data_IF_634746471675
#
_entry.id   IF_634746471675
#
_cell.length_a   1.000
_cell.length_b   1.000
_cell.length_c   1.000
_cell.angle_alpha   90.00
_cell.angle_beta   90.00
_cell.angle_gamma   90.00
#
_symmetry.space_group_name_H-M   'P 1'
#
loop_
_entity.id
_entity.type
_entity.pdbx_description
1 polymer ?
#
# COMPACT_ATOMS: atom_id res chain seq x y z
N UNK A 1 1.92 -7.61 7.72
CA UNK A 1 1.57 -8.24 6.60
C UNK A 1 0.48 -9.23 6.26
N UNK A 2 -0.02 -9.39 5.71
CA UNK A 2 -0.82 -10.93 5.25
C UNK A 2 -1.77 -10.90 3.77
N UNK A 3 -1.81 -12.39 3.69
CA UNK A 3 -2.77 -12.42 2.55
C UNK A 3 -3.53 -13.34 2.00
N UNK A 4 -4.61 -13.02 0.76
CA UNK A 4 -5.73 -13.92 0.93
C UNK A 4 -5.94 -13.96 -0.46
N UNK A 5 -5.67 -15.70 -1.14
CA UNK A 5 -5.59 -15.60 -2.91
C UNK A 5 -4.41 -14.67 -3.03
N UNK A 6 -4.54 -13.85 -4.34
CA UNK A 6 -3.05 -13.65 -4.89
C UNK A 6 -2.97 -12.01 -4.50
N UNK A 7 -4.01 -11.51 -3.20
CA UNK A 7 -3.73 -10.27 -2.92
C UNK A 7 -3.12 -9.95 -1.52
N UNK A 8 -1.92 -9.51 -1.43
CA UNK A 8 -0.92 -9.05 -0.31
C UNK A 8 -1.79 -7.85 0.39
N UNK A 9 -1.87 -7.99 2.02
CA UNK A 9 -2.39 -6.93 2.67
C UNK A 9 -1.30 -5.75 3.78
N UNK A 10 -1.07 -4.58 3.28
CA UNK A 10 -0.26 -3.81 4.22
C UNK A 10 -0.78 -3.09 5.17
N UNK A 11 -0.49 -3.24 6.05
CA UNK A 11 -1.39 -3.09 7.61
C UNK A 11 -0.79 -1.60 8.17
N UNK A 12 -1.03 -0.87 7.98
CA UNK A 12 -0.14 0.68 8.93
C UNK A 12 -0.52 0.94 10.37
N UNK A 13 -0.64 0.51 11.53
CA UNK A 13 -0.82 0.77 12.54
C UNK A 13 -0.11 1.67 13.22
N UNK A 14 0.21 2.93 12.75
CA UNK A 14 0.41 4.20 12.69
C UNK A 14 0.38 5.16 11.84
N UNK A 15 0.17 6.45 11.91
CA UNK A 15 -0.38 7.46 10.68
C UNK A 15 1.22 7.62 10.61
N UNK A 16 1.79 7.62 9.03
CA UNK A 16 2.75 8.49 8.47
C UNK A 16 3.05 9.73 8.63
N UNK A 17 4.21 10.26 9.28
CA UNK A 17 4.71 11.60 9.26
C UNK A 17 4.20 12.56 7.96
N UNK A 18 4.38 11.58 6.65
CA UNK A 18 4.70 11.88 5.32
C UNK A 18 3.25 11.66 4.42
N UNK A 19 3.09 12.45 3.69
CA UNK A 19 1.94 11.94 2.29
C UNK A 19 2.63 10.51 1.63
N UNK A 20 4.10 10.54 1.96
CA UNK A 20 4.57 8.99 0.87
C UNK A 20 4.43 7.53 2.08
N UNK A 21 4.33 6.68 1.43
CA UNK A 21 4.69 5.51 2.54
C UNK A 21 5.65 4.72 1.68
N UNK A 22 7.15 3.92 1.90
CA UNK A 22 7.62 2.95 1.25
C UNK A 22 7.72 1.98 1.67
N UNK A 23 7.15 0.66 1.34
CA UNK A 23 7.25 -0.46 1.43
C UNK A 23 7.91 -1.13 0.38
N UNK A 24 8.91 -1.47 1.33
CA UNK A 24 10.44 -2.45 0.45
C UNK A 24 10.15 -3.72 0.09
N UNK A 25 9.22 -3.91 0.24
CA UNK A 25 8.70 -5.41 -0.27
C UNK A 25 7.10 -5.05 -0.51
N UNK A 26 6.73 -5.88 -1.01
CA UNK A 26 6.76 -6.57 -2.29
C UNK A 26 7.54 -6.48 -3.48
N UNK A 27 7.85 -6.83 -4.51
CA UNK A 27 8.13 -6.46 -6.07
C UNK A 27 6.26 -5.83 -6.64
N UNK A 28 6.92 -4.54 -7.78
CA UNK A 28 5.85 -4.87 -8.20
C UNK A 28 6.22 -5.24 -9.81
N UNK A 29 4.79 -5.20 -10.43
CA UNK A 29 5.00 -5.33 -11.73
C UNK A 29 4.20 -4.63 -12.82
N UNK A 30 3.89 -4.12 -14.06
CA UNK A 30 3.39 -3.14 -14.66
C UNK A 30 1.39 -3.49 -14.20
N UNK A 31 1.19 -5.04 -14.02
CA UNK A 31 -0.37 -4.85 -13.46
C UNK A 31 -0.74 -4.61 -12.08
N UNK A 32 0.63 -4.35 -11.15
CA UNK A 32 0.51 -3.69 -9.77
C UNK A 32 -1.03 -3.06 -9.49
N UNK A 33 -1.56 -3.27 -8.87
CA UNK A 33 -2.52 -2.07 -8.36
C UNK A 33 -2.67 -2.38 -6.68
N UNK A 34 -2.76 -0.59 -6.06
CA UNK A 34 -2.45 -0.51 -4.87
C UNK A 34 -3.88 0.33 -4.64
N UNK A 35 -4.76 0.26 -3.46
CA UNK A 35 -5.81 0.59 -3.10
C UNK A 35 -5.55 0.48 -1.50
N UNK A 36 -6.72 1.54 -0.99
CA UNK A 36 -6.60 1.67 0.37
C UNK A 36 -8.05 0.96 0.54
N UNK A 37 -7.94 0.23 1.56
CA UNK A 37 -9.65 -0.24 2.23
C UNK A 37 -10.22 0.80 2.63
N UNK A 38 -11.54 1.04 1.79
CA UNK A 38 -12.72 2.06 2.94
C UNK A 38 -12.59 2.79 1.83
N UNK A 39 -11.32 3.54 0.75
CA UNK A 39 -11.24 4.30 -0.05
C UNK A 39 -11.46 3.84 -1.80
N UNK A 40 -12.46 4.94 -2.48
CA UNK A 40 -12.53 4.65 -3.51
C UNK A 40 -12.34 4.26 -4.59
N UNK A 41 -10.97 5.18 -4.67
CA UNK A 41 -9.78 5.24 -5.76
C UNK A 41 -8.57 4.52 -5.60
N UNK A 42 -7.82 3.99 -6.47
CA UNK A 42 -6.62 3.09 -6.25
C UNK A 42 -5.35 4.38 -6.14
N UNK A 43 -4.51 4.12 -5.26
CA UNK A 43 -3.46 4.71 -5.09
C UNK A 43 -2.53 4.78 -6.42
N UNK A 44 -1.44 6.18 -6.43
CA UNK A 44 -0.60 6.31 -7.02
C UNK A 44 0.56 5.87 -6.39
N UNK A 45 1.40 5.25 -7.01
CA UNK A 45 2.90 4.61 -6.80
C UNK A 45 3.77 4.18 -7.83
N UNK A 46 5.32 4.02 -7.77
CA UNK A 46 6.10 3.97 -8.15
C UNK A 46 6.81 2.80 -7.68
N UNK A 47 7.81 1.87 -8.49
CA UNK A 47 8.73 0.79 -8.01
C UNK A 47 9.72 1.63 -7.28
N UNK A 48 10.16 1.09 -6.41
CA UNK A 48 11.58 1.26 -5.82
C UNK A 48 12.78 0.12 -6.53
N UNK A 49 13.82 0.93 -7.29
CA UNK A 49 14.33 0.16 -8.45
C UNK A 49 16.12 0.39 -7.22
N UNK A 50 17.22 -0.71 -6.98
CA UNK A 50 16.83 -1.77 -8.07
C UNK A 50 16.25 -3.31 -7.22
N UNK A 51 15.95 -2.87 -6.20
CA UNK A 51 15.91 -3.79 -5.02
C UNK A 51 14.36 -4.73 -4.87
N UNK A 52 13.77 -3.34 -5.46
CA UNK A 52 11.76 -3.94 -5.57
C UNK A 52 11.31 -2.96 -4.13
N UNK A 53 9.97 -3.13 -4.44
CA UNK A 53 9.26 -2.80 -3.51
C UNK A 53 8.15 -1.35 -4.35
N UNK A 54 7.87 -0.37 -3.56
CA UNK A 54 7.07 0.31 -4.43
C UNK A 54 7.06 1.21 -2.91
N UNK A 55 7.30 2.45 -3.40
CA UNK A 55 6.91 4.03 -3.10
C UNK A 55 5.38 4.38 -3.01
N UNK A 56 4.34 4.49 -2.64
CA UNK A 56 3.14 5.04 -2.09
C UNK A 56 2.42 6.32 -1.83
N UNK A 57 1.57 7.04 -3.10
CA UNK A 57 1.15 8.30 -2.47
C UNK A 57 -0.22 7.99 -1.66
N UNK A 58 0.09 7.86 -0.37
CA UNK A 58 -1.12 8.23 0.40
C UNK A 58 -1.93 9.45 0.28
N UNK A 59 -3.66 9.28 0.47
CA UNK A 59 -4.23 10.20 0.35
C UNK A 59 -4.73 10.69 1.81
N UNK A 60 -5.53 11.59 2.09
CA UNK A 60 -5.90 12.42 3.66
C UNK A 60 -6.25 11.00 4.27
N UNK A 61 -5.83 10.55 5.11
CA UNK A 61 -6.39 9.32 5.83
C UNK A 61 -6.87 9.41 6.31
N UNK A 62 -8.17 8.57 6.22
CA UNK A 62 -9.32 8.78 7.15
C UNK A 62 -9.72 8.34 8.34
N UNK A 63 -10.44 8.71 9.72
CA UNK A 63 -10.89 8.45 10.59
C UNK A 63 -10.57 6.93 10.83
N UNK A 64 -9.79 6.47 11.74
CA UNK A 64 -10.23 4.67 11.80
C UNK A 64 -9.79 5.10 13.84
N UNK A 65 -10.97 4.24 14.47
CA UNK A 65 -10.62 4.84 15.99
C UNK A 65 -9.16 3.65 16.63
N UNK A 66 -9.08 2.36 15.44
CA UNK A 66 -7.69 1.58 16.07
C UNK A 66 -6.54 2.17 15.37
N UNK A 67 -6.91 3.61 14.81
CA UNK A 67 -5.39 4.20 13.97
C UNK A 67 -5.07 3.26 13.30
N UNK A 68 -5.58 2.60 12.39
CA UNK A 68 -4.70 1.41 11.33
C UNK A 68 -5.16 2.16 10.52
N UNK A 69 -4.96 1.63 9.05
CA UNK A 69 -5.33 1.80 7.68
C UNK A 69 -4.67 0.25 7.14
N UNK A 70 -5.26 -0.27 5.70
CA UNK A 70 -5.02 -1.35 5.14
C UNK A 70 -5.12 -1.04 3.81
N UNK A 71 -3.53 -0.91 3.20
CA UNK A 71 -3.40 -1.50 1.92
C UNK A 71 -3.46 -2.68 1.05
N UNK A 72 -4.27 -2.98 0.04
CA UNK A 72 -4.07 -4.06 -0.52
C UNK A 72 -3.66 -3.48 -1.69
N UNK A 73 -2.77 -4.77 -2.29
CA UNK A 73 -1.90 -4.71 -3.03
C UNK A 73 -1.97 -6.37 -3.93
N UNK A 74 -2.93 -5.40 -5.74
CA UNK A 74 -2.62 -6.81 -5.93
C UNK A 74 -1.71 -7.12 -7.14
N UNK A 75 -1.69 -8.12 -7.92
CA UNK A 75 -0.61 -8.52 -8.85
C UNK A 75 0.50 -8.25 -8.75
N UNK A 76 1.44 -8.16 -6.93
CA UNK A 76 2.52 -8.31 -6.41
C UNK A 76 3.39 -9.68 -6.36
N UNK A 77 5.15 -9.11 -6.47
CA UNK A 77 5.39 -10.70 -6.64
C UNK A 77 6.43 -10.94 -5.57
#
# INVERSE_FOLDING_TARGET
FTSKGSSIYAIMTAKPAETTLQLLTPKTSGRSKVTLLGYSFPLSWSPIYPNGGLTILLPELPYSPGHAWTLKLDNVQ
#
